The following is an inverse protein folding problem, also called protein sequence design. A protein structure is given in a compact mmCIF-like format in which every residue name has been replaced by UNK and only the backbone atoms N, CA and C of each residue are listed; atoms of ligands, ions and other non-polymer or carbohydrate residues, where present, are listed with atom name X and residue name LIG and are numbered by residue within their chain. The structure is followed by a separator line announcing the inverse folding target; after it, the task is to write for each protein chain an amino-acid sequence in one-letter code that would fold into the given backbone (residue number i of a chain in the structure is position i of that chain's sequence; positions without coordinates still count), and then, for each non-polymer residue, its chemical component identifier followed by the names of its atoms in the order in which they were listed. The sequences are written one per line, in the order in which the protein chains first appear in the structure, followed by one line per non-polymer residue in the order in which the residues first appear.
data_IF_710506808435
#
_entry.id   IF_710506808435
#
_cell.length_a   1.000
_cell.length_b   1.000
_cell.length_c   1.000
_cell.angle_alpha   90.00
_cell.angle_beta   90.00
_cell.angle_gamma   90.00
#
_symmetry.space_group_name_H-M   'P 1'
#
loop_
_entity.id
_entity.type
_entity.pdbx_description
1 polymer ?
#
# COMPACT_ATOMS: atom_id res chain seq x y z
N UNK A 1 -13.97 -9.57 6.59
CA UNK A 1 -13.00 -8.93 7.26
C UNK A 1 -13.85 -7.67 7.79
N UNK A 2 -13.37 -6.41 7.78
CA UNK A 2 -14.38 -5.40 8.36
C UNK A 2 -15.63 -5.39 8.98
N UNK A 3 -16.36 -6.52 8.41
CA UNK A 3 -17.94 -6.93 9.21
C UNK A 3 -17.48 -7.98 10.30
N UNK A 4 -16.38 -8.16 10.67
CA UNK A 4 -16.10 -9.33 11.58
C UNK A 4 -16.50 -10.89 11.08
N UNK A 5 -16.98 -10.80 9.78
CA UNK A 5 -17.35 -11.89 9.48
C UNK A 5 -16.12 -13.50 9.54
N UNK A 6 -15.11 -12.69 8.99
CA UNK A 6 -13.69 -13.58 9.02
C UNK A 6 -13.04 -13.04 9.50
N UNK A 7 -12.05 -13.21 10.03
CA UNK A 7 -10.70 -12.24 10.80
C UNK A 7 -9.80 -12.09 9.19
N UNK A 8 -9.41 -13.12 8.47
CA UNK A 8 -8.93 -12.76 7.22
C UNK A 8 -9.72 -12.95 6.09
N UNK A 9 -9.24 -12.30 4.93
CA UNK A 9 -9.44 -12.88 3.61
C UNK A 9 -8.56 -12.85 2.22
N UNK A 10 -7.99 -13.79 1.83
CA UNK A 10 -7.40 -13.76 0.63
C UNK A 10 -7.94 -13.41 -0.56
N UNK A 11 -6.52 -12.69 -1.26
CA UNK A 11 -7.23 -11.86 -2.80
C UNK A 11 -5.89 -12.16 -3.69
N UNK A 12 -5.85 -11.46 -4.48
CA UNK A 12 -5.05 -11.25 -5.71
C UNK A 12 -5.22 -9.63 -6.25
N UNK A 13 -3.88 -9.07 -5.87
CA UNK A 13 -3.64 -7.82 -6.28
C UNK A 13 -3.11 -7.31 -7.56
N UNK A 14 -3.72 -6.77 -8.53
CA UNK A 14 -3.27 -6.60 -10.21
C UNK A 14 -3.13 -5.03 -9.90
N UNK A 15 -3.83 -4.46 -9.52
CA UNK A 15 -4.36 -2.90 -9.74
C UNK A 15 -4.54 -2.34 -8.22
N UNK A 16 -4.31 -2.97 -7.23
CA UNK A 16 -4.58 -2.66 -5.69
C UNK A 16 -5.94 -3.53 -5.54
N UNK A 17 -6.35 -4.23 -6.25
CA UNK A 17 -7.91 -5.27 -5.81
C UNK A 17 -7.64 -5.73 -4.50
N UNK A 18 -6.19 -5.69 -3.13
CA UNK A 18 -6.42 -6.02 -2.25
C UNK A 18 -6.19 -4.74 -1.34
N UNK A 19 -5.13 -3.68 -1.44
CA UNK A 19 -4.99 -2.51 -1.14
C UNK A 19 -6.14 -1.44 -0.77
N UNK A 20 -6.52 -1.06 -1.91
CA UNK A 20 -7.56 -0.04 -2.43
C UNK A 20 -9.15 -0.71 -1.23
N UNK A 21 -9.82 -2.42 -1.61
CA UNK A 21 -10.99 -2.90 -0.98
C UNK A 21 -10.30 -2.71 1.04
N UNK A 22 -9.32 -2.53 1.09
CA UNK A 22 -8.67 -2.39 2.47
C UNK A 22 -8.43 -1.03 3.01
N UNK A 23 -7.89 -0.41 2.57
CA UNK A 23 -8.11 1.20 2.54
C UNK A 23 -9.53 1.86 2.84
N UNK A 24 -10.19 1.02 2.09
CA UNK A 24 -11.87 1.88 1.92
C UNK A 24 -12.47 1.01 3.18
N UNK A 25 -12.30 -0.03 3.13
CA UNK A 25 -13.04 -0.73 4.76
C UNK A 25 -12.36 -0.33 5.62
N UNK A 26 -11.55 0.10 5.81
CA UNK A 26 -10.69 0.37 7.06
C UNK A 26 -9.91 -0.91 7.71
N UNK A 27 -9.49 -1.77 7.15
CA UNK A 27 -8.78 -3.20 7.51
C UNK A 27 -7.31 -2.93 6.98
N UNK A 28 -6.64 -3.58 7.46
CA UNK A 28 -5.59 -4.27 6.49
C UNK A 28 -5.27 -4.84 5.63
N UNK A 29 -4.56 -4.43 4.24
CA UNK A 29 -4.64 -4.97 2.97
C UNK A 29 -2.58 -5.20 2.60
N UNK A 30 -2.34 -6.71 2.89
CA UNK A 30 -1.27 -6.73 2.46
C UNK A 30 -1.15 -7.38 0.65
N UNK A 31 -0.68 -6.90 -0.11
CA UNK A 31 0.16 -6.99 -1.57
C UNK A 31 1.25 -7.70 -1.14
N UNK A 32 1.90 -9.06 -1.13
CA UNK A 32 3.25 -9.59 -1.31
C UNK A 32 4.19 -9.31 -2.83
N UNK A 33 5.41 -9.46 -2.44
CA UNK A 33 6.19 -9.12 -3.27
C UNK A 33 6.20 -10.10 -4.37
N UNK A 34 5.83 -9.83 -5.87
CA UNK A 34 6.02 -10.57 -6.91
C UNK A 34 7.07 -11.42 -6.72
N UNK A 35 6.16 -12.62 -7.04
CA UNK A 35 7.34 -13.63 -7.15
C UNK A 35 7.01 -14.76 -5.99
N UNK A 36 6.90 -14.35 -4.98
CA UNK A 36 6.98 -14.86 -3.42
C UNK A 36 6.17 -16.21 -3.22
N UNK A 37 4.54 -16.24 -4.12
CA UNK A 37 3.46 -17.02 -4.56
C UNK A 37 2.78 -17.27 -5.45
N UNK A 38 3.01 -18.76 -6.19
CA UNK A 38 2.21 -18.80 -7.52
C UNK A 38 0.97 -17.76 -8.06
N UNK A 39 1.06 -17.33 -8.87
CA UNK A 39 -0.05 -16.45 -9.59
C UNK A 39 -0.64 -17.07 -11.01
N UNK A 40 -1.78 -17.31 -10.76
CA UNK A 40 -2.39 -17.63 -12.06
C UNK A 40 -2.42 -16.56 -13.26
N UNK A 41 -1.72 -15.11 -12.80
CA UNK A 41 -1.73 -14.16 -13.51
C UNK A 41 -0.51 -14.45 -14.91
N UNK A 42 -1.06 -14.33 -15.62
CA UNK A 42 -0.01 -14.25 -17.10
C UNK A 42 0.67 -13.25 -17.01
N UNK A 43 0.59 -12.03 -17.04
CA UNK A 43 0.64 -10.65 -17.29
C UNK A 43 1.91 -10.40 -16.59
N UNK A 44 1.62 -11.15 -15.12
CA UNK A 44 2.64 -10.81 -13.68
C UNK A 44 2.76 -9.48 -13.20
N UNK A 45 1.18 -8.91 -13.14
CA UNK A 45 1.01 -7.71 -12.74
C UNK A 45 0.03 -8.01 -11.17
N UNK A 46 -0.42 -9.04 -10.99
CA UNK A 46 -0.72 -9.57 -10.05
C UNK A 46 -0.09 -10.41 -9.28
N UNK A 47 -0.30 -10.18 -7.87
CA UNK A 47 0.63 -11.04 -7.03
C UNK A 47 -0.77 -11.36 -5.73
N UNK A 48 -0.20 -11.94 -4.66
CA UNK A 48 -1.01 -12.92 -4.12
C UNK A 48 -1.07 -11.74 -2.93
N UNK A 49 -2.30 -11.49 -2.10
CA UNK A 49 -2.33 -10.88 -0.53
C UNK A 49 -3.13 -11.06 0.05
N UNK A 50 -3.31 -10.61 1.18
CA UNK A 50 -4.70 -10.78 2.42
C UNK A 50 -5.60 -9.00 2.58
N UNK A 51 -6.56 -9.24 2.97
CA UNK A 51 -7.50 -8.75 3.84
C UNK A 51 -7.31 -9.13 5.24
N UNK A 52 -6.67 -8.33 6.03
CA UNK A 52 -6.72 -8.83 7.83
C UNK A 52 -7.49 -7.88 8.70
N UNK A 53 -8.32 -8.42 9.80
CA UNK A 53 -8.47 -7.16 10.72
C UNK A 53 -7.23 -6.35 11.53
N UNK A 54 -6.34 -7.29 11.07
CA UNK A 54 -4.74 -6.87 12.03
C UNK A 54 -3.86 -6.92 11.45
N UNK A 55 -2.84 -6.67 11.82
CA UNK A 55 -1.36 -7.58 11.40
C UNK A 55 -0.72 -9.00 12.16
N UNK A 56 -1.38 -9.36 13.02
CA UNK A 56 -1.70 -10.57 13.61
C UNK A 56 -1.79 -11.10 12.40
N UNK A 57 -3.09 -11.16 12.12
CA UNK A 57 -3.76 -11.71 10.71
C UNK A 57 -2.72 -11.68 9.43
N UNK A 58 -1.87 -10.97 9.28
CA UNK A 58 -1.40 -11.08 8.15
C UNK A 58 -0.20 -11.49 8.07
N UNK A 59 0.29 -11.91 9.82
CA UNK A 59 1.54 -12.44 10.12
C UNK A 59 1.02 -14.08 9.77
N UNK A 60 -0.02 -14.10 10.25
CA UNK A 60 -0.56 -15.88 10.24
C UNK A 60 -0.36 -16.15 8.84
N UNK A 61 -1.70 -15.46 7.93
CA UNK A 61 -1.10 -15.49 6.70
C UNK A 61 0.29 -16.03 5.81
N UNK A 62 1.26 -14.88 5.86
CA UNK A 62 2.19 -15.11 5.62
C UNK A 62 2.64 -16.41 6.13
N UNK A 63 2.67 -16.71 7.25
CA UNK A 63 3.08 -18.37 8.08
C UNK A 63 2.62 -19.57 7.21
N UNK A 64 1.48 -19.22 7.00
CA UNK A 64 0.70 -20.43 6.02
C UNK A 64 0.66 -20.65 5.35
N UNK A 65 1.20 -19.67 4.07
CA UNK A 65 1.54 -20.11 2.79
C UNK A 65 2.81 -20.01 2.18
N UNK A 66 3.79 -19.23 2.95
CA UNK A 66 5.04 -19.82 2.97
C UNK A 66 5.91 -21.02 3.76
N UNK A 67 4.57 -21.11 4.50
CA UNK A 67 5.19 -22.34 5.47
C UNK A 67 6.50 -21.94 6.25
N UNK A 68 7.34 -20.82 6.44
CA UNK A 68 7.45 -20.00 7.48
C UNK A 68 7.25 -18.46 7.80
N UNK A 69 7.94 -17.77 8.96
CA UNK A 69 7.86 -16.94 8.92
C UNK A 69 8.53 -16.33 10.50
N UNK A 70 9.73 -15.67 9.43
CA UNK A 70 10.77 -15.28 10.85
C UNK A 70 10.16 -13.28 10.70
N UNK A 71 9.98 -12.94 12.18
CA UNK A 71 9.48 -11.61 12.16
C UNK A 71 10.83 -10.60 11.95
N UNK A 72 10.38 -9.70 11.57
CA UNK A 72 12.11 -9.15 10.36
C UNK A 72 12.03 -7.69 11.46
N UNK A 73 11.60 -7.13 12.49
CA UNK A 73 11.49 -6.42 13.06
C UNK A 73 12.60 -5.14 12.39
N UNK A 74 12.49 -3.74 11.70
CA UNK A 74 12.90 -3.05 11.07
C UNK A 74 13.32 -2.16 12.42
N UNK A 75 14.52 -1.70 12.25
CA UNK A 75 15.21 -0.67 12.96
C UNK A 75 14.33 0.69 13.12
N UNK A 76 13.86 1.09 14.26
CA UNK A 76 13.03 2.40 14.53
C UNK A 76 14.20 3.91 15.06
N UNK A 77 13.72 4.93 14.27
CA UNK A 77 12.89 5.02 13.52
C UNK A 77 13.09 4.61 12.38
N UNK A 78 12.56 4.02 11.31
CA UNK A 78 12.60 3.81 10.00
C UNK A 78 12.58 5.22 8.79
N UNK A 79 13.68 5.29 8.14
CA UNK A 79 13.90 6.57 6.93
C UNK A 79 12.87 5.86 6.09
N UNK A 80 12.30 7.36 5.46
CA UNK A 80 11.25 6.89 5.00
C UNK A 80 10.65 8.36 4.00
N UNK A 81 10.32 7.84 2.92
CA UNK A 81 10.01 9.26 2.30
C UNK A 81 8.47 9.10 2.07
N UNK A 82 8.01 11.04 1.84
CA UNK A 82 5.98 10.97 1.83
C UNK A 82 5.83 11.14 -0.08
N UNK A 83 5.49 10.89 -0.49
CA UNK A 83 5.02 11.17 -1.93
C UNK A 83 3.55 11.39 -1.73
N UNK A 84 2.74 12.58 -1.95
CA UNK A 84 1.24 12.22 -2.39
C UNK A 84 0.45 11.72 -3.22
N UNK A 85 1.40 11.77 -4.32
CA UNK A 85 0.75 11.62 -5.79
C UNK A 85 1.25 11.26 -6.64
N UNK A 86 2.72 10.40 -5.63
CA UNK A 86 4.06 10.01 -7.23
C UNK A 86 4.11 10.65 -8.16
N UNK A 87 4.16 11.96 -8.37
CA UNK A 87 4.50 13.00 -8.93
C UNK A 87 3.63 13.11 -10.28
N UNK A 88 2.23 12.17 -9.97
CA UNK A 88 1.74 11.72 -11.50
C UNK A 88 0.13 11.87 -11.14
N UNK A 89 -0.74 11.48 -10.01
CA UNK A 89 -1.69 11.23 -9.48
C UNK A 89 -2.22 12.62 -9.28
N UNK A 90 -4.13 13.22 -9.48
CA UNK A 90 -4.59 13.84 -9.17
C UNK A 90 -5.70 13.44 -7.91
N UNK A 91 -4.76 13.71 -6.75
CA UNK A 91 -5.43 13.11 -5.43
C UNK A 91 -6.34 14.62 -4.69
N UNK A 92 -7.30 14.07 -3.99
CA UNK A 92 -8.47 14.75 -3.53
C UNK A 92 -7.86 15.02 -1.97
N UNK A 93 -7.69 16.46 -1.92
CA UNK A 93 -7.14 17.22 -0.77
C UNK A 93 -7.10 17.11 0.64
N UNK A 94 -8.37 16.08 0.77
CA UNK A 94 -8.44 15.66 1.91
C UNK A 94 -8.19 14.06 2.37
N UNK A 95 -8.19 13.44 0.95
CA UNK A 95 -7.24 12.19 1.51
C UNK A 95 -6.26 12.25 1.22
N UNK A 96 -4.93 13.48 0.67
CA UNK A 96 -3.84 13.79 1.52
C UNK A 96 -3.45 14.10 2.54
N UNK A 97 -4.42 14.89 3.19
CA UNK A 97 -4.64 15.49 4.63
C UNK A 97 -4.62 14.48 5.71
N UNK A 98 -5.89 13.34 4.81
CA UNK A 98 -5.99 12.58 6.25
C UNK A 98 -4.44 11.49 6.21
N UNK A 99 -4.12 11.12 5.11
CA UNK A 99 -2.95 10.58 4.88
C UNK A 99 -1.66 10.65 5.89
N UNK A 100 -1.33 12.22 5.23
CA UNK A 100 -0.01 13.36 6.03
C UNK A 100 -0.27 12.84 7.37
N UNK A 101 -1.57 13.34 7.62
CA UNK A 101 -1.70 13.67 9.11
C UNK A 101 -1.12 11.93 10.13
N UNK A 102 -1.44 11.24 9.25
CA UNK A 102 -1.38 9.51 9.94
C UNK A 102 0.25 9.44 10.30
N UNK A 103 0.96 10.48 8.94
CA UNK A 103 2.38 9.99 8.92
C UNK A 103 2.92 10.91 9.86
N UNK A 104 2.56 11.97 10.24
CA UNK A 104 2.98 12.89 11.06
C UNK A 104 2.93 12.16 12.10
N UNK A 105 2.13 11.65 12.53
CA UNK A 105 1.58 10.90 14.01
C UNK A 105 3.09 9.67 14.17
N UNK A 106 3.19 8.78 12.83
CA UNK A 106 4.09 7.72 12.98
C UNK A 106 5.50 8.45 13.13
N UNK A 107 5.26 9.39 12.56
CA UNK A 107 6.96 10.04 12.33
C UNK A 107 6.84 10.66 14.52
N UNK A 108 6.17 11.37 14.66
CA UNK A 108 5.79 11.57 16.19
C UNK A 108 6.12 11.14 17.19
N UNK A 109 5.16 9.26 16.88
CA UNK A 109 5.63 8.01 17.68
C UNK A 109 7.21 7.62 18.12
N UNK A 110 8.40 8.01 16.66
CA UNK A 110 9.42 7.27 16.26
C UNK A 110 9.13 6.14 15.84
N UNK A 111 8.19 6.06 14.82
CA UNK A 111 7.92 4.32 13.72
C UNK A 111 8.97 4.97 12.38
N UNK A 112 8.92 6.50 12.06
CA UNK A 112 9.30 6.65 10.51
C UNK A 112 10.23 8.20 11.17
N UNK A 113 11.07 8.42 10.07
CA UNK A 113 11.78 9.40 10.03
C UNK A 113 11.59 9.75 9.02
N UNK A 114 11.29 11.55 8.32
CA UNK A 114 10.94 11.42 6.93
C UNK A 114 12.00 12.19 6.52
N UNK A 115 12.23 11.48 5.18
CA UNK A 115 13.39 12.51 4.20
C UNK A 115 12.44 13.39 3.87
N UNK A 116 13.01 14.83 3.61
CA UNK A 116 12.61 15.97 3.44
C UNK A 116 12.84 16.36 1.65
N UNK A 117 13.16 15.01 1.22
CA UNK A 117 12.98 14.78 -0.52
C UNK A 117 11.60 14.54 -0.88
N UNK A 118 11.41 15.11 -2.03
CA UNK A 118 9.85 14.95 -2.72
C UNK A 118 10.18 13.76 -3.53
N UNK A 119 9.37 12.66 -3.95
CA UNK A 119 9.80 11.48 -4.84
C UNK A 119 8.46 11.53 -5.61
N UNK A 120 9.16 10.99 -7.13
CA UNK A 120 8.42 11.30 -8.03
C UNK A 120 8.53 9.56 -8.75
N UNK A 121 7.44 9.59 -9.99
CA UNK A 121 7.48 8.31 -10.68
C UNK A 121 7.15 9.07 -11.87
N UNK A 122 7.20 8.12 -13.42
CA UNK A 122 6.85 8.54 -14.35
C UNK A 122 5.34 7.74 -14.08
N UNK A 123 4.26 8.21 -14.79
CA UNK A 123 2.76 8.22 -15.12
C UNK A 123 2.94 6.67 -15.48
N UNK A 124 2.19 5.64 -14.60
CA UNK A 124 2.44 4.64 -15.38
C UNK A 124 0.96 3.96 -15.83
N UNK A 125 0.18 4.69 -16.26
CA UNK A 125 -1.13 4.14 -16.55
C UNK A 125 -1.31 3.28 -18.12
N UNK A 126 -0.19 4.09 -18.81
CA UNK A 126 -0.17 3.51 -20.58
C UNK A 126 0.30 2.46 -20.14
N UNK A 127 1.60 2.41 -18.98
CA UNK A 127 2.35 0.95 -19.67
C UNK A 127 1.47 -0.07 -18.56
N UNK A 128 0.49 0.20 -17.57
CA UNK A 128 -0.13 -0.60 -16.79
C UNK A 128 -1.07 -1.19 -17.97
N UNK A 129 -1.87 -0.24 -18.50
CA UNK A 129 -3.29 -0.95 -19.71
C UNK A 129 -2.12 -1.73 -20.76
N UNK A 130 -1.06 -1.13 -21.31
CA UNK A 130 -0.16 -2.20 -22.46
C UNK A 130 0.43 -3.38 -21.79
N UNK A 131 0.53 -3.64 -20.61
CA UNK A 131 0.66 -5.41 -19.98
C UNK A 131 -0.43 -5.85 -20.12
N UNK A 132 -1.66 -5.36 -19.17
CA UNK A 132 -2.97 -5.73 -18.74
C UNK A 132 -3.45 -6.24 -20.60
N UNK A 133 -3.17 -5.27 -21.35
CA UNK A 133 -3.74 -6.11 -22.47
C UNK A 133 -2.59 -6.20 -23.83
N UNK A 134 -1.60 -7.10 -22.99
CA UNK A 134 -0.89 -8.24 -24.16
C UNK A 134 -0.03 -7.93 -24.96
N UNK A 135 0.80 -6.35 -24.82
CA UNK A 135 1.69 -5.60 -25.58
C UNK A 135 2.50 -5.02 -24.32
N UNK A 136 3.39 -6.11 -23.25
CA UNK A 136 4.24 -5.36 -22.77
C UNK A 136 5.68 -4.99 -23.01
N UNK A 137 5.52 -5.05 -24.21
CA UNK A 137 6.75 -3.79 -25.14
C UNK A 137 6.46 -3.22 -25.12
N UNK A 138 5.22 -2.11 -25.00
CA UNK A 138 5.25 -1.08 -25.28
C UNK A 138 5.39 0.41 -23.67
N UNK A 139 5.56 -0.90 -22.70
CA UNK A 139 5.24 -0.42 -21.34
C UNK A 139 6.78 -0.73 -20.85
N UNK A 140 7.82 -1.62 -21.84
CA UNK A 140 9.59 -1.72 -21.12
C UNK A 140 10.08 -0.42 -20.38
N UNK A 141 10.10 0.80 -21.53
CA UNK A 141 11.09 2.01 -21.24
C UNK A 141 10.66 2.45 -20.48
N UNK A 142 9.48 2.74 -19.53
CA UNK A 142 8.51 3.46 -18.46
C UNK A 142 8.78 2.47 -17.51
N UNK A 143 8.62 1.33 -17.83
CA UNK A 143 9.36 0.63 -16.04
C UNK A 143 10.51 -0.12 -15.84
N UNK A 144 11.70 0.18 -16.97
CA UNK A 144 12.85 0.64 -16.82
C UNK A 144 12.74 1.36 -15.91
N UNK A 145 12.51 2.56 -16.40
CA UNK A 145 13.03 3.99 -15.84
C UNK A 145 12.27 4.18 -14.18
N UNK A 146 11.18 3.87 -14.24
CA UNK A 146 10.67 3.53 -12.52
C UNK A 146 11.07 2.62 -11.74
N UNK A 147 11.32 1.39 -12.52
CA UNK A 147 12.40 0.41 -11.54
C UNK A 147 13.89 1.09 -11.38
N UNK A 148 14.32 1.61 -11.98
CA UNK A 148 15.58 2.17 -11.57
C UNK A 148 15.58 3.01 -10.98
N UNK A 149 14.08 4.38 -10.75
CA UNK A 149 14.11 5.04 -9.78
C UNK A 149 14.00 4.48 -7.92
N UNK A 150 13.18 3.33 -7.94
CA UNK A 150 12.45 2.87 -7.16
C UNK A 150 13.91 2.14 -6.46
N UNK A 151 14.78 1.44 -7.28
CA UNK A 151 15.99 0.47 -6.64
C UNK A 151 16.55 1.61 -6.31
N UNK A 152 17.11 3.22 -6.86
CA UNK A 152 17.49 4.14 -6.08
C UNK A 152 17.03 4.82 -4.80
N UNK A 153 16.11 4.31 -4.86
CA UNK A 153 15.33 5.00 -3.29
C UNK A 153 15.71 4.12 -2.11
N UNK A 154 15.27 2.87 -2.47
CA UNK A 154 15.34 2.19 -1.65
C UNK A 154 16.88 1.61 -1.17
N UNK A 155 17.82 2.06 -2.00
CA UNK A 155 18.98 1.59 -1.16
C UNK A 155 19.53 3.11 -0.36
N UNK A 156 18.41 4.39 -0.12
CA UNK A 156 18.70 5.14 0.66
C UNK A 156 17.56 5.45 2.04
N UNK A 157 16.39 5.36 1.12
CA UNK A 157 14.91 5.16 2.23
C UNK A 157 14.39 3.50 2.23
N UNK A 158 14.63 3.19 2.72
CA UNK A 158 13.69 1.67 3.20
C UNK A 158 12.00 1.81 2.66
N UNK A 159 11.38 2.64 2.97
CA UNK A 159 10.19 2.99 3.03
C UNK A 159 9.44 3.93 1.96
N UNK A 160 8.70 4.31 1.34
CA UNK A 160 8.00 5.09 0.33
C UNK A 160 6.17 4.85 0.92
N UNK A 161 6.12 6.20 1.64
CA UNK A 161 4.83 6.37 2.04
C UNK A 161 3.99 7.34 0.85
N UNK A 162 2.45 6.31 0.53
CA UNK A 162 1.59 7.81 -0.25
C UNK A 162 0.29 6.65 0.14
N UNK A 163 -0.70 7.67 0.00
CA UNK A 163 -2.21 7.54 0.30
C UNK A 163 -2.38 6.35 -0.43
N UNK A 164 -3.11 5.24 -0.05
CA UNK A 164 -3.90 3.94 -1.40
C UNK A 164 -4.69 4.20 -2.18
N UNK A 165 -5.67 5.29 -2.42
CA UNK A 165 -6.26 5.80 -3.64
C UNK A 165 -5.84 7.16 -3.10
N UNK A 166 -6.13 8.04 -4.76
CA UNK A 166 -6.26 9.38 -4.62
C UNK A 166 -7.76 9.78 -4.40
N UNK A 167 -8.37 9.22 -4.22
CA UNK A 167 -10.15 9.70 -4.15
C UNK A 167 -10.97 8.84 -3.00
N UNK A 168 -11.59 9.36 -2.50
CA UNK A 168 -12.85 8.67 -1.23
C UNK A 168 -13.27 7.55 -1.92
N UNK A 169 -14.02 6.31 -1.06
CA UNK A 169 -14.85 5.43 -1.65
C UNK A 169 -15.68 5.84 -2.20
N UNK A 170 -16.62 5.39 -3.35
CA UNK A 170 -17.79 5.85 -4.03
C UNK A 170 -18.66 5.21 -4.05
N UNK A 171 -20.09 5.51 -4.90
CA UNK A 171 -20.78 4.77 -5.16
C UNK A 171 -21.00 4.08 -6.36
N UNK A 172 -21.70 3.71 -6.90
CA UNK A 172 -22.05 2.97 -8.41
C UNK A 172 -21.42 3.80 -9.14
N UNK A 173 -21.68 5.39 -9.45
CA UNK A 173 -21.35 5.80 -10.35
C UNK A 173 -19.68 6.33 -10.51
N UNK A 174 -19.19 5.60 -9.76
CA UNK A 174 -17.52 5.37 -9.71
C UNK A 174 -16.86 6.97 -9.31
N UNK A 175 -15.44 6.90 -9.25
CA UNK A 175 -14.73 7.99 -9.12
C UNK A 175 -14.76 9.32 -10.08
N UNK A 176 -15.36 9.56 -11.08
CA UNK A 176 -15.50 10.03 -12.46
C UNK A 176 -14.27 9.80 -12.92
N UNK A 177 -13.45 11.03 -13.34
CA UNK A 177 -12.43 11.05 -14.54
C UNK A 177 -11.18 10.41 -13.49
N UNK A 178 -11.26 10.13 -12.07
CA UNK A 178 -10.25 9.66 -11.25
C UNK A 178 -10.00 8.45 -11.41
N UNK A 179 -8.53 7.58 -11.64
CA UNK A 179 -8.54 6.10 -11.39
C UNK A 179 -8.09 5.83 -10.03
N UNK A 180 -8.87 5.49 -9.03
CA UNK A 180 -8.66 4.80 -8.27
C UNK A 180 -7.54 4.22 -7.74
N UNK A 181 -6.77 3.88 -9.17
CA UNK A 181 -5.46 2.83 -8.89
C UNK A 181 -4.24 3.16 -9.24
N UNK A 182 -5.04 4.41 -9.54
CA UNK A 182 -3.75 5.88 -9.89
C UNK A 182 -2.09 5.01 -8.68
N UNK A 183 -2.75 5.43 -7.66
CA UNK A 183 -1.35 5.29 -6.97
C UNK A 183 -0.92 3.39 -6.21
N UNK A 184 -1.59 2.79 -6.74
CA UNK A 184 -1.11 1.28 -6.76
C UNK A 184 -0.55 0.57 -7.77
N UNK A 185 -0.70 1.48 -9.33
CA UNK A 185 -0.15 0.83 -10.76
C UNK A 185 1.33 0.06 -10.45
N UNK A 186 1.83 1.64 -9.65
CA UNK A 186 3.54 1.29 -9.74
C UNK A 186 4.03 0.54 -9.23
N UNK A 187 3.66 0.00 -7.90
CA UNK A 187 3.71 -1.35 -7.15
C UNK A 187 3.19 -2.73 -8.08
N UNK A 188 2.45 -2.52 -8.63
CA UNK A 188 1.65 -3.78 -9.93
C UNK A 188 3.52 -3.99 -10.32
N UNK A 189 3.03 -2.94 -11.76
CA UNK A 189 3.89 -3.24 -12.52
C UNK A 189 5.40 -3.41 -11.97
N UNK A 190 6.52 -2.91 -10.55
CA UNK A 190 7.63 -3.20 -10.11
C UNK A 190 7.45 -4.53 -9.40
N UNK A 191 6.94 -5.07 -9.08
CA UNK A 191 6.51 -5.93 -8.09
C UNK A 191 6.72 -5.61 -6.26
N UNK A 192 6.77 -4.61 -6.40
CA UNK A 192 7.54 -4.21 -4.69
C UNK A 192 6.37 -4.28 -3.89
N UNK A 193 6.42 -5.26 -2.58
CA UNK A 193 5.47 -5.50 -1.79
C UNK A 193 5.11 -4.42 -0.85
N UNK A 194 3.49 -3.95 -0.53
CA UNK A 194 2.77 -3.03 -0.54
C UNK A 194 1.87 -3.24 0.66
N UNK A 195 1.45 -2.79 1.92
CA UNK A 195 0.59 -2.78 3.26
C UNK A 195 -0.52 -1.85 3.01
N UNK A 196 -1.42 -1.81 3.23
CA UNK A 196 -2.38 -0.91 3.12
C UNK A 196 -2.82 -1.21 4.67
N UNK A 197 -2.49 0.23 5.56
CA UNK A 197 -3.24 0.42 6.83
C UNK A 197 -4.08 1.61 7.03
N UNK A 198 -5.03 1.15 7.75
CA UNK A 198 -5.90 2.65 8.38
C UNK A 198 -4.94 3.89 8.81
N UNK A 199 -5.79 4.98 7.79
CA UNK A 199 -5.03 6.01 8.41
C UNK A 199 -5.91 7.22 8.61
N UNK A 200 -6.99 7.09 9.19
CA UNK A 200 -8.02 7.57 9.73
C UNK A 200 -9.42 7.62 9.03
N UNK A 201 -10.25 8.66 9.23
CA UNK A 201 -11.61 9.15 8.47
C UNK A 201 -11.24 10.44 8.03
N UNK A 202 -12.35 10.59 6.74
CA UNK A 202 -12.31 11.82 6.38
C UNK A 202 -14.00 12.42 7.12
N UNK A 203 -14.10 14.27 6.71
CA UNK A 203 -15.42 14.54 7.55
C UNK A 203 -16.89 13.86 7.30
N UNK A 204 -16.69 13.09 6.37
CA UNK A 204 -18.50 11.76 6.04
C UNK A 204 -17.76 11.43 6.47
N UNK A 205 -16.88 10.45 7.18
CA UNK A 205 -16.83 9.21 8.21
C UNK A 205 -16.20 8.17 7.25
N UNK A 206 -15.78 8.55 5.91
CA UNK A 206 -15.34 7.65 4.87
C UNK A 206 -13.77 7.41 5.23
N UNK A 207 -13.64 6.19 5.66
CA UNK A 207 -12.03 5.25 5.33
C UNK A 207 -11.16 6.03 4.82
N UNK A 208 -9.91 6.22 4.74
CA UNK A 208 -8.78 6.98 3.96
C UNK A 208 -7.50 5.11 4.84
N UNK A 209 -6.84 4.86 3.74
CA UNK A 209 -5.47 4.11 3.31
C UNK A 209 -4.11 4.62 3.51
N UNK A 210 -3.41 4.64 4.19
CA UNK A 210 -2.19 4.60 3.89
C UNK A 210 -0.97 3.68 4.05
N UNK A 211 -0.65 3.55 1.95
CA UNK A 211 0.43 2.17 1.98
C UNK A 211 1.44 2.72 2.08
N UNK A 212 2.00 1.63 2.69
CA UNK A 212 2.99 1.97 3.10
C UNK A 212 4.12 0.64 2.22
N UNK A 213 5.22 1.12 1.11
CA UNK A 213 5.76 0.53 0.00
C UNK A 213 7.20 0.04 0.44
N UNK A 214 7.81 -1.19 0.70
CA UNK A 214 9.36 -1.62 0.92
C UNK A 214 9.50 -2.00 -0.83
N UNK A 215 11.10 -2.34 -0.58
CA UNK A 215 12.25 -3.37 -1.39
C UNK A 215 11.61 -4.63 -1.44
N UNK A 216 11.68 -4.97 -2.53
CA UNK A 216 11.62 -7.00 -2.88
C UNK A 216 11.57 -7.79 -1.30
N UNK A 217 11.09 -8.69 -0.98
CA UNK A 217 10.96 -9.41 -0.11
C UNK A 217 11.25 -9.24 1.01
N UNK A 218 11.04 -7.27 1.21
CA UNK A 218 10.49 -7.08 2.74
C UNK A 218 9.19 -7.33 3.71
N UNK A 219 8.51 -8.35 2.76
CA UNK A 219 6.96 -8.63 3.02
C UNK A 219 7.41 -8.74 4.90
N UNK A 220 8.09 -9.45 5.36
CA UNK A 220 7.31 -9.92 6.80
C UNK A 220 8.25 -8.48 7.80
N UNK A 221 9.24 -7.55 7.00
CA UNK A 221 9.19 -6.21 8.06
C UNK A 221 8.16 -5.51 7.87
N UNK A 222 7.60 -5.56 6.74
CA UNK A 222 6.21 -4.54 6.15
C UNK A 222 5.60 -5.10 7.31
N UNK A 223 4.60 -6.38 7.27
CA UNK A 223 3.78 -6.58 8.45
C UNK A 223 4.22 -6.47 9.79
N UNK A 224 5.50 -6.74 10.21
CA UNK A 224 5.86 -5.72 11.18
C UNK A 224 5.80 -4.49 11.69
N UNK A 225 6.03 -3.55 10.22
CA UNK A 225 5.59 -2.14 10.35
C UNK A 225 4.68 -1.73 10.56
N UNK A 226 4.01 -3.24 9.81
CA UNK A 226 2.02 -2.80 10.01
C UNK A 226 1.82 -2.73 12.32
N UNK A 227 2.54 -3.74 12.20
CA UNK A 227 2.21 -4.25 13.67
C UNK A 227 2.40 -3.42 14.97
N UNK A 228 3.77 -2.32 14.51
CA UNK A 228 4.46 -1.58 15.31
C UNK A 228 3.57 -0.11 15.11
N UNK A 229 3.03 -0.12 13.71
CA UNK A 229 1.61 1.21 13.93
C UNK A 229 0.57 0.97 14.29
N UNK A 230 -0.22 -0.72 15.01
CA UNK A 230 -1.30 -0.70 15.64
C UNK A 230 -0.77 -0.72 16.88
N UNK A 231 0.05 -1.27 17.46
CA UNK A 231 0.78 -0.86 19.23
C UNK A 231 0.52 0.35 19.36
N UNK A 232 1.07 1.49 18.54
CA UNK A 232 0.65 2.85 18.59
C UNK A 232 -0.62 3.67 18.50
N UNK A 233 -1.30 3.07 17.56
CA UNK A 233 -2.89 3.62 17.27
C UNK A 233 -3.74 2.77 18.28
N UNK A 234 -3.89 1.81 18.85
CA UNK A 234 -4.94 0.84 19.92
C UNK A 234 -4.09 1.82 21.17
N UNK A 235 -2.58 2.41 21.74
CA UNK A 235 -2.55 3.18 22.44
C UNK A 235 -3.46 4.37 22.46
N UNK A 236 -3.34 5.10 21.20
CA UNK A 236 -3.91 6.29 21.07
C UNK A 236 -5.46 6.24 20.18
N UNK A 237 -6.04 5.40 20.83
CA UNK A 237 -7.36 5.17 21.36
C UNK A 237 -8.33 5.41 19.34
N UNK A 238 -8.16 4.39 18.75
CA UNK A 238 -8.98 4.21 17.31
C UNK A 238 -10.38 3.89 18.01
N UNK A 239 -11.08 5.25 18.97
CA UNK A 239 -12.53 4.66 19.27
C UNK A 239 -13.56 5.61 18.57
N UNK A 240 -12.70 6.34 17.72
CA UNK A 240 -13.73 7.16 16.81
C UNK A 240 -15.02 6.67 15.50
N UNK A 241 -15.17 5.67 15.96
CA UNK A 241 -16.34 4.92 14.96
C UNK A 241 -17.27 6.90 15.08
N UNK A 242 -17.82 7.05 13.89
CA UNK A 242 -19.24 7.64 14.07
C UNK A 242 -20.28 6.56 14.10
N UNK A 243 -20.61 7.39 15.14
CA UNK A 243 -22.21 6.86 15.58
C UNK A 243 -23.28 7.28 14.99
#
# INVERSE_FOLDING_TARGET
VATGMVPLATGSDGAGSVRIPAAWCGVLGLRTTAGLLPSPDRTGLASAGVLAADAAGAQAYLRSVTGRYEPTLPEFPVPAVWSADLGFADVDDEVERVAMRAVRQLAAAGLVRLDATSYDLLDPCDAWLAVRGGQPGQATALRAENDHRLASLFTRTPLLLTPVTPNRPHGHEGPGERYSTSLTWAFNLSGHPAVSIPAGFDPDGCPVGLQIVAAHGQDASLVEMARAVEMITERSVWSASPH
#
